data_IF_134044074061
#
_entry.id   IF_134044074061
#
_cell.length_a   1.000
_cell.length_b   1.000
_cell.length_c   1.000
_cell.angle_alpha   90.00
_cell.angle_beta   90.00
_cell.angle_gamma   90.00
#
_symmetry.space_group_name_H-M   'P 1'
#
loop_
_entity.id
_entity.type
_entity.pdbx_description
1 polymer ?
#
# COMPACT_ATOMS: atom_id res chain seq x y z
N UNK A 1 4.64 -5.99 -18.77
CA UNK A 1 4.61 -6.40 -18.53
C UNK A 1 5.19 -6.23 -18.71
N UNK A 2 5.13 -6.03 -18.57
CA UNK A 2 5.14 -6.85 -18.11
C UNK A 2 6.11 -6.89 -17.32
N UNK A 3 5.51 -5.71 -18.26
CA UNK A 3 5.53 -7.04 -17.16
C UNK A 3 5.50 -7.22 -16.96
N UNK A 4 6.09 -6.83 -17.67
CA UNK A 4 6.14 -7.90 -17.00
C UNK A 4 6.46 -7.96 -16.91
N UNK A 5 6.66 -7.95 -17.50
CA UNK A 5 6.71 -8.56 -17.22
C UNK A 5 7.16 -8.78 -16.34
N UNK A 6 7.02 -8.17 -17.01
CA UNK A 6 7.40 -8.75 -17.09
C UNK A 6 7.27 -9.12 -16.21
N UNK A 7 7.05 -8.89 -16.94
CA UNK A 7 6.91 -9.36 -16.82
C UNK A 7 6.53 -9.04 -15.77
N UNK A 8 6.15 -9.34 -16.47
CA UNK A 8 5.94 -10.19 -15.68
C UNK A 8 5.60 -10.35 -15.58
N UNK A 9 5.11 -10.20 -15.66
CA UNK A 9 4.24 -10.77 -15.24
C UNK A 9 3.85 -11.06 -14.76
N UNK A 10 3.96 -10.88 -15.02
CA UNK A 10 3.71 -11.43 -14.27
C UNK A 10 3.89 -11.42 -13.68
N UNK A 11 3.49 -10.75 -14.34
CA UNK A 11 3.72 -11.60 -13.71
C UNK A 11 3.41 -12.06 -12.75
N UNK A 12 3.31 -12.19 -13.53
CA UNK A 12 2.87 -12.88 -12.49
C UNK A 12 2.47 -13.15 -11.33
N UNK A 13 1.68 -13.31 -11.67
CA UNK A 13 1.69 -12.75 -10.46
C UNK A 13 1.08 -13.83 -9.40
N UNK A 14 1.72 -14.40 -8.57
CA UNK A 14 1.41 -14.98 -7.83
C UNK A 14 0.85 -13.89 -6.50
N UNK A 15 -0.26 -14.28 -6.08
CA UNK A 15 -0.74 -14.01 -5.02
C UNK A 15 0.03 -14.34 -3.72
N UNK A 16 1.44 -14.37 -3.07
CA UNK A 16 1.58 -14.43 -2.13
C UNK A 16 1.33 -14.20 -0.83
N UNK A 17 1.34 -14.88 0.04
CA UNK A 17 1.06 -14.54 1.52
C UNK A 17 2.61 -14.23 2.21
N UNK A 18 2.26 -12.90 2.44
CA UNK A 18 3.45 -12.77 3.07
C UNK A 18 4.17 -13.05 3.93
N UNK A 19 3.40 -13.67 5.01
CA UNK A 19 4.06 -14.50 5.86
C UNK A 19 4.99 -15.87 5.59
N UNK A 20 4.72 -15.98 4.23
CA UNK A 20 5.29 -17.32 3.70
C UNK A 20 6.26 -17.14 2.89
N UNK A 21 6.74 -15.59 2.74
CA UNK A 21 7.56 -15.33 2.03
C UNK A 21 8.63 -14.24 3.56
N UNK A 22 8.30 -14.51 4.86
CA UNK A 22 8.91 -13.74 6.11
C UNK A 22 8.41 -12.38 6.06
N UNK A 23 7.66 -12.17 5.44
CA UNK A 23 7.38 -10.54 5.49
C UNK A 23 6.77 -9.77 6.93
N UNK A 24 6.04 -11.05 7.58
CA UNK A 24 5.41 -11.24 8.85
C UNK A 24 4.21 -10.43 9.02
N UNK A 25 3.81 -9.35 9.11
CA UNK A 25 2.96 -8.64 9.17
C UNK A 25 2.28 -7.85 7.80
N UNK A 26 0.82 -7.57 7.88
CA UNK A 26 0.44 -6.65 6.44
C UNK A 26 -1.04 -5.49 7.00
N UNK A 27 -0.59 -4.30 6.70
CA UNK A 27 -1.44 -2.90 7.38
C UNK A 27 -2.25 -2.59 6.42
N UNK A 28 -2.97 -2.43 6.44
CA UNK A 28 -4.06 -1.53 5.83
C UNK A 28 -3.97 -0.13 5.97
N UNK A 29 -3.54 0.64 5.67
CA UNK A 29 -3.46 1.95 5.87
C UNK A 29 -4.30 2.92 5.10
N UNK A 30 -5.33 3.55 5.57
CA UNK A 30 -5.64 4.93 5.27
C UNK A 30 -5.27 6.13 5.55
N UNK A 31 -4.89 6.91 4.61
CA UNK A 31 -4.45 7.78 4.57
C UNK A 31 -5.32 9.29 4.24
N UNK A 32 -5.04 10.63 4.97
CA UNK A 32 -5.71 11.59 4.64
C UNK A 32 -4.79 12.66 4.17
N UNK A 33 -4.87 13.44 3.09
CA UNK A 33 -4.21 14.37 2.58
C UNK A 33 -4.84 15.87 3.00
N UNK A 34 -4.35 16.90 3.46
CA UNK A 34 -4.74 18.80 3.42
C UNK A 34 -4.98 19.04 2.33
N UNK A 35 -5.03 18.90 1.17
CA UNK A 35 -5.03 19.29 -0.22
C UNK A 35 -4.88 18.41 -1.01
N UNK A 36 -5.26 18.80 -2.13
CA UNK A 36 -5.70 18.39 -3.04
C UNK A 36 -4.83 19.02 -4.54
N UNK A 37 -3.69 19.70 -3.97
CA UNK A 37 -2.92 20.05 -4.74
C UNK A 37 -2.01 19.29 -5.45
N UNK A 38 -2.01 19.60 -7.04
CA UNK A 38 -1.44 18.60 -8.43
C UNK A 38 -0.23 18.24 -7.75
N UNK A 39 0.58 19.44 -7.27
CA UNK A 39 2.27 19.06 -7.37
C UNK A 39 2.41 18.00 -5.99
N UNK A 40 1.33 18.46 -4.69
CA UNK A 40 1.65 17.54 -3.52
C UNK A 40 1.02 16.38 -3.65
N UNK A 41 -0.16 16.44 -4.50
CA UNK A 41 -0.49 14.89 -5.13
C UNK A 41 0.08 13.65 -5.51
N UNK A 42 1.18 14.71 -6.58
CA UNK A 42 1.82 13.64 -7.35
C UNK A 42 2.98 13.84 -6.67
N UNK A 43 3.41 14.64 -5.81
CA UNK A 43 4.49 13.95 -4.80
C UNK A 43 4.52 12.59 -3.90
N UNK A 44 3.15 12.92 -3.73
CA UNK A 44 2.62 11.57 -2.74
C UNK A 44 2.70 10.58 -3.37
N UNK A 45 1.97 10.43 -4.25
CA UNK A 45 2.13 9.42 -5.48
C UNK A 45 3.26 8.65 -6.24
N UNK A 46 4.03 9.41 -6.09
CA UNK A 46 5.23 9.08 -6.69
C UNK A 46 6.25 8.65 -5.47
N UNK A 47 5.99 9.03 -4.21
CA UNK A 47 6.63 8.69 -2.55
C UNK A 47 6.55 7.21 -2.82
N UNK A 48 5.01 6.63 -3.06
CA UNK A 48 4.09 5.82 -2.74
C UNK A 48 4.35 4.81 -3.98
N UNK A 49 4.93 4.82 -4.89
CA UNK A 49 5.38 4.14 -6.26
C UNK A 49 6.73 3.37 -6.32
N UNK A 50 7.47 4.16 -5.45
CA UNK A 50 8.93 3.51 -5.06
C UNK A 50 9.12 3.33 -3.66
N UNK A 51 8.22 2.78 -2.99
CA UNK A 51 8.47 2.41 -1.82
C UNK A 51 7.96 0.90 -2.26
N UNK A 52 9.03 -0.04 -1.85
CA UNK A 52 8.77 -1.52 -2.05
C UNK A 52 7.77 -1.99 -0.87
N UNK A 53 8.04 -1.74 0.05
CA UNK A 53 7.15 -2.24 1.28
C UNK A 53 5.67 -1.95 1.08
N UNK A 54 4.72 -0.89 0.65
CA UNK A 54 3.89 -0.59 -0.36
C UNK A 54 3.22 -1.71 -1.75
N UNK A 55 2.54 -2.45 -1.34
CA UNK A 55 2.26 -3.47 -2.36
C UNK A 55 1.77 -2.52 -2.87
N UNK A 56 -0.22 -2.22 -2.52
CA UNK A 56 -0.77 -1.66 -3.33
C UNK A 56 -1.41 -0.06 -2.94
N UNK A 57 -1.81 -0.02 -3.80
CA UNK A 57 -2.26 1.82 -3.26
C UNK A 57 -3.51 2.46 -4.02
N UNK A 58 -4.73 2.89 -3.45
CA UNK A 58 -5.38 2.96 -4.26
C UNK A 58 -6.07 4.32 -3.69
N UNK A 59 -6.81 5.07 -4.47
CA UNK A 59 -7.44 6.78 -4.40
C UNK A 59 -8.58 6.09 -4.41
N UNK A 60 -9.34 7.23 -3.37
CA UNK A 60 -10.68 6.24 -3.03
C UNK A 60 -11.74 7.29 -2.78
N UNK A 61 -12.73 7.22 -2.60
CA UNK A 61 -14.08 8.18 -1.61
C UNK A 61 -14.05 7.57 -0.38
N UNK A 62 -14.58 8.60 0.52
CA UNK A 62 -14.93 8.30 1.70
C UNK A 62 -14.19 9.04 2.48
N UNK A 63 -13.95 8.34 3.90
CA UNK A 63 -13.40 9.09 4.77
C UNK A 63 -11.76 9.23 4.62
N UNK A 64 -10.89 8.50 3.77
CA UNK A 64 -9.36 8.40 2.96
C UNK A 64 -9.36 9.09 2.40
N UNK A 65 -8.41 9.46 2.11
CA UNK A 65 -7.94 9.37 0.10
C UNK A 65 -7.59 8.54 -0.58
N UNK A 66 -6.69 7.92 0.28
CA UNK A 66 -5.83 6.71 -0.07
C UNK A 66 -6.14 5.58 0.63
N UNK A 67 -6.31 4.50 0.32
CA UNK A 67 -5.67 2.98 1.00
C UNK A 67 -4.91 2.61 0.52
N UNK A 68 -3.51 2.09 1.41
CA UNK A 68 -2.44 1.19 1.23
C UNK A 68 -2.51 0.10 1.53
N UNK A 69 -1.97 -0.89 1.05
CA UNK A 69 -1.59 -2.43 1.51
C UNK A 69 -0.27 -2.22 1.83
N UNK A 70 0.18 -2.50 2.72
CA UNK A 70 1.47 -2.87 3.39
C UNK A 70 2.07 -3.92 4.08
N UNK A 71 3.44 -4.43 4.05
CA UNK A 71 3.59 -5.41 4.38
C UNK A 71 5.13 -4.95 4.97
N UNK A 72 5.42 -5.50 6.70
CA UNK A 72 6.68 -4.86 7.47
C UNK A 72 6.84 -6.64 8.22
N UNK A 73 8.40 -6.18 8.53
CA UNK A 73 8.80 -7.59 8.93
C UNK A 73 8.14 -7.38 10.22
N UNK A 74 7.82 -5.96 11.14
CA UNK A 74 7.11 -5.89 12.24
C UNK A 74 6.79 -4.31 12.58
N UNK A 75 6.22 -4.24 13.84
CA UNK A 75 5.89 -3.40 14.24
C UNK A 75 6.29 -1.99 13.63
N UNK A 76 7.97 -2.12 14.32
CA UNK A 76 8.96 -1.37 14.12
C UNK A 76 9.27 -0.29 13.09
N UNK A 77 9.30 -1.74 11.91
CA UNK A 77 9.80 -1.82 10.32
C UNK A 77 8.59 -0.73 9.83
N UNK A 78 7.12 -0.82 10.43
CA UNK A 78 6.13 -0.13 9.71
C UNK A 78 6.13 1.48 10.23
N UNK A 79 6.28 0.92 11.64
CA UNK A 79 6.27 2.53 12.16
C UNK A 79 7.12 3.74 11.56
N UNK A 80 8.53 3.16 11.24
CA UNK A 80 9.60 4.06 10.63
C UNK A 80 9.20 4.12 9.17
N UNK A 81 8.64 3.77 8.27
CA UNK A 81 7.79 3.56 6.87
C UNK A 81 7.10 4.79 6.66
N UNK A 82 6.34 4.65 8.43
CA UNK A 82 5.20 5.81 8.30
C UNK A 82 5.33 7.04 8.76
N UNK A 83 6.46 7.04 9.82
CA UNK A 83 7.22 8.05 10.06
C UNK A 83 8.12 8.73 8.86
N UNK A 84 8.85 8.05 7.75
CA UNK A 84 9.25 8.63 6.45
C UNK A 84 8.09 8.86 5.83
N UNK A 85 7.51 8.49 5.37
CA UNK A 85 6.20 8.55 4.47
C UNK A 85 5.66 10.07 5.08
N UNK A 86 5.25 10.52 6.37
CA UNK A 86 4.89 11.55 6.82
C UNK A 86 5.93 12.53 6.67
N UNK A 87 7.31 12.49 6.65
CA UNK A 87 8.18 13.52 6.60
C UNK A 87 8.50 14.24 5.23
N UNK A 88 7.95 12.96 4.08
CA UNK A 88 8.88 12.98 2.86
C UNK A 88 7.20 13.63 2.24
N UNK A 89 6.29 13.66 3.29
CA UNK A 89 5.18 14.55 2.47
C UNK A 89 3.95 15.11 3.47
N UNK A 90 4.46 16.70 3.76
CA UNK A 90 4.04 17.54 4.87
C UNK A 90 2.54 17.14 4.34
N UNK A 91 2.18 17.23 3.20
CA UNK A 91 0.52 17.54 2.69
C UNK A 91 -0.68 16.41 3.43
N UNK A 92 0.48 15.06 3.78
CA UNK A 92 -0.48 14.20 4.58
C UNK A 92 -0.96 14.49 6.10
N UNK A 93 -2.35 15.05 6.14
CA UNK A 93 -2.73 15.30 7.00
C UNK A 93 -2.39 14.28 8.37
N UNK A 94 -3.51 12.58 8.36
CA UNK A 94 -2.83 11.68 9.00
C UNK A 94 -3.18 10.63 8.35
N UNK A 95 -3.24 9.20 9.25
CA UNK A 95 -3.73 7.87 8.70
C UNK A 95 -3.91 7.27 9.69
N UNK A 96 -4.62 6.03 9.32
CA UNK A 96 -5.35 5.32 10.21
C UNK A 96 -4.79 3.83 10.17
N UNK A 97 -4.26 2.62 10.77
CA UNK A 97 -3.78 1.82 10.30
C UNK A 97 -4.63 0.94 10.99
N UNK A 98 -5.44 -0.13 10.30
CA UNK A 98 -5.50 -1.41 10.87
C UNK A 98 -4.69 -2.66 10.18
N UNK A 99 -4.00 -3.73 11.54
CA UNK A 99 -3.29 -4.78 11.39
C UNK A 99 -4.06 -5.76 10.20
N UNK A 100 -3.54 -6.47 10.06
CA UNK A 100 -4.88 -7.60 9.51
C UNK A 100 -3.82 -9.08 10.71
N UNK A 101 -5.01 -9.09 10.51
CA UNK A 101 -5.11 -10.40 12.06
C UNK A 101 -5.08 -11.45 11.19
N UNK A 102 -5.94 -11.97 10.18
CA UNK A 102 -5.92 -13.14 9.44
C UNK A 102 -6.67 -12.93 7.96
N UNK A 103 -6.38 -14.16 6.72
CA UNK A 103 -6.95 -13.58 6.14
C UNK A 103 -8.26 -14.89 5.26
N UNK A 104 -9.18 -14.23 5.18
CA UNK A 104 -10.61 -14.80 5.49
C UNK A 104 -10.81 -15.65 4.10
N UNK A 105 -10.27 -14.48 2.94
CA UNK A 105 -10.32 -15.00 1.61
C UNK A 105 -9.69 -14.27 0.41
N UNK A 106 -8.83 -14.99 -0.17
CA UNK A 106 -7.97 -14.46 -0.87
C UNK A 106 -8.32 -14.95 -2.30
N UNK A 107 -8.53 -14.33 -3.40
CA UNK A 107 -8.66 -14.73 -4.23
C UNK A 107 -8.15 -13.72 -5.89
N UNK A 108 -7.95 -14.21 -6.66
CA UNK A 108 -7.19 -13.27 -8.01
C UNK A 108 -8.93 -13.31 -8.75
N UNK A 109 -9.72 -14.43 -9.00
CA UNK A 109 -10.76 -14.16 -9.38
C UNK A 109 -12.27 -13.53 -8.85
N UNK A 110 -12.18 -12.43 -9.90
CA UNK A 110 -13.46 -11.59 -10.00
C UNK A 110 -14.82 -12.29 -10.93
N UNK A 111 -15.55 -12.99 -10.04
CA UNK A 111 -16.49 -13.66 -11.52
C UNK A 111 -17.50 -12.78 -11.65
N UNK A 112 -17.88 -12.78 -13.29
CA UNK A 112 -18.50 -11.69 -13.93
C UNK A 112 -19.82 -12.38 -14.24
N UNK A 113 -20.60 -11.64 -13.99
CA UNK A 113 -22.11 -12.61 -14.71
C UNK A 113 -22.42 -11.67 -15.88
#
# INVERSE_FOLDING_TARGET
>A
RRREEAGNIERRIAVVNPEAVGRGAQFLVGIEVEREQRDLVEKLRRWIRSEPSIQQAYYVTGSADYVLVITATDIAAFDRLMSELMAANPNVRRFTTNVVMSSVKRGLYVPVD
#
